data_IF_957126595404
#
_entry.id   IF_957126595404
#
_cell.length_a   1.000
_cell.length_b   1.000
_cell.length_c   1.000
_cell.angle_alpha   90.00
_cell.angle_beta   90.00
_cell.angle_gamma   90.00
#
_symmetry.space_group_name_H-M   'P 1'
#
loop_
_entity.id
_entity.type
_entity.pdbx_description
1 polymer ?
#
# COMPACT_ATOMS: atom_id res chain seq x y z
N UNK A 1 -23.62 -15.58 7.51
CA UNK A 1 -22.76 -15.05 6.89
C UNK A 1 -21.36 -15.60 6.76
N UNK A 2 -20.74 -15.60 6.21
CA UNK A 2 -19.39 -16.41 5.80
C UNK A 2 -18.01 -15.30 6.12
N UNK A 3 -17.29 -16.09 7.07
CA UNK A 3 -15.82 -14.98 7.63
C UNK A 3 -15.49 -13.90 6.42
N UNK A 4 -15.42 -14.56 5.72
CA UNK A 4 -14.70 -13.44 3.78
C UNK A 4 -15.67 -12.44 3.80
N UNK A 5 -17.11 -12.74 3.81
CA UNK A 5 -17.64 -11.37 3.34
C UNK A 5 -17.94 -10.48 4.79
N UNK A 6 -17.30 -11.14 6.16
CA UNK A 6 -17.28 -9.77 7.32
C UNK A 6 -16.57 -9.53 7.03
N UNK A 7 -15.34 -10.12 7.27
CA UNK A 7 -14.38 -9.85 6.70
C UNK A 7 -13.99 -8.55 5.57
N UNK A 8 -14.72 -8.88 4.64
CA UNK A 8 -15.01 -7.54 3.26
C UNK A 8 -15.52 -6.44 3.80
N UNK A 9 -16.90 -6.41 4.25
CA UNK A 9 -17.50 -5.51 5.06
C UNK A 9 -17.18 -4.82 6.34
N UNK A 10 -16.13 -5.20 6.64
CA UNK A 10 -15.02 -4.80 7.25
C UNK A 10 -14.65 -3.28 6.92
N UNK A 11 -13.29 -4.30 5.93
CA UNK A 11 -12.44 -3.30 5.42
C UNK A 11 -12.78 -2.24 4.39
N UNK A 12 -13.88 -2.17 3.83
CA UNK A 12 -15.01 -1.80 3.02
C UNK A 12 -15.28 -0.20 4.18
N UNK A 13 -15.78 -1.11 5.54
CA UNK A 13 -15.95 0.54 6.06
C UNK A 13 -14.74 1.00 6.68
N UNK A 14 -13.57 0.67 6.89
CA UNK A 14 -12.43 0.92 7.15
C UNK A 14 -12.14 1.80 5.78
N UNK A 15 -12.60 2.11 4.84
CA UNK A 15 -11.89 2.33 3.42
C UNK A 15 -12.46 3.75 3.56
N UNK A 16 -13.63 4.00 3.80
CA UNK A 16 -14.58 5.16 3.94
C UNK A 16 -14.06 5.96 5.17
N UNK A 17 -14.03 5.04 6.66
CA UNK A 17 -13.67 5.77 7.96
C UNK A 17 -12.97 5.30 8.34
N UNK A 18 -11.69 6.00 8.72
CA UNK A 18 -10.38 5.25 9.12
C UNK A 18 -10.77 4.59 10.36
N UNK A 19 -10.59 3.73 11.21
CA UNK A 19 -10.81 3.02 12.07
C UNK A 19 -9.50 2.68 12.92
N UNK A 20 -9.38 3.30 14.00
CA UNK A 20 -8.25 3.48 15.25
C UNK A 20 -7.93 2.25 15.98
N UNK A 21 -9.19 1.01 15.71
CA UNK A 21 -9.20 -0.22 16.41
C UNK A 21 -8.21 -1.29 15.70
N UNK A 22 -8.29 -0.85 14.13
CA UNK A 22 -7.21 -1.85 13.62
C UNK A 22 -6.17 -1.48 13.08
N UNK A 23 -5.75 -0.44 13.98
CA UNK A 23 -4.39 -0.43 13.67
C UNK A 23 -3.37 -0.94 15.35
N UNK A 24 -2.76 -2.32 14.36
CA UNK A 24 -2.24 -2.68 15.19
C UNK A 24 -0.96 -2.35 16.55
N UNK A 25 -0.66 -1.15 15.69
CA UNK A 25 0.36 -0.44 16.80
C UNK A 25 1.00 0.79 15.98
N UNK A 26 0.57 1.75 17.17
CA UNK A 26 1.12 3.27 16.91
C UNK A 26 2.64 3.21 17.05
N UNK A 27 3.08 2.90 15.13
CA UNK A 27 4.42 3.51 14.75
C UNK A 27 5.05 4.18 14.40
N UNK A 28 6.04 5.30 15.04
CA UNK A 28 6.37 6.54 14.55
C UNK A 28 6.71 6.37 13.13
N UNK A 29 6.30 7.86 12.20
CA UNK A 29 6.66 7.75 10.85
C UNK A 29 7.91 7.34 10.39
N UNK A 30 8.35 6.94 9.50
CA UNK A 30 9.57 6.57 9.04
C UNK A 30 10.09 7.58 8.64
N UNK A 31 11.46 8.39 8.92
CA UNK A 31 11.73 9.43 8.31
C UNK A 31 12.53 9.01 7.18
N UNK A 32 11.77 9.24 6.04
CA UNK A 32 12.48 9.74 4.46
C UNK A 32 12.95 10.52 4.01
N UNK A 33 13.81 10.93 3.79
CA UNK A 33 14.11 12.61 3.49
C UNK A 33 13.42 13.05 2.20
N UNK A 34 13.00 14.09 1.94
CA UNK A 34 12.31 14.85 1.14
C UNK A 34 10.85 13.94 0.77
N UNK A 35 10.48 12.78 1.42
CA UNK A 35 8.91 11.98 1.33
C UNK A 35 7.66 13.04 2.68
N UNK A 36 7.30 13.45 2.15
CA UNK A 36 6.01 14.20 2.93
C UNK A 36 4.89 13.42 2.92
N UNK A 37 4.46 12.59 3.99
CA UNK A 37 3.29 11.27 4.04
C UNK A 37 2.11 12.52 4.55
N UNK A 38 0.96 11.84 3.46
CA UNK A 38 -0.55 12.93 3.85
C UNK A 38 -1.13 12.10 4.92
N UNK A 39 -1.41 12.95 5.93
CA UNK A 39 -2.33 12.66 6.50
C UNK A 39 -3.41 11.84 6.99
N UNK A 40 -4.24 11.68 5.80
CA UNK A 40 -5.17 10.67 5.15
C UNK A 40 -4.54 9.11 4.64
N UNK A 41 -3.02 9.22 5.05
CA UNK A 41 -2.81 7.80 4.75
C UNK A 41 -2.38 7.28 6.03
N UNK A 42 -1.61 8.16 6.52
CA UNK A 42 -0.83 7.86 8.25
C UNK A 42 -2.45 7.57 8.89
N UNK A 43 -3.48 8.14 8.96
CA UNK A 43 -4.29 7.72 9.33
C UNK A 43 -4.98 6.28 9.36
N UNK A 44 -4.73 5.78 7.82
CA UNK A 44 -5.03 4.69 7.85
C UNK A 44 -4.11 3.44 7.45
N UNK A 45 -2.95 3.95 8.25
CA UNK A 45 -1.65 2.71 8.63
C UNK A 45 -2.04 2.02 9.92
N UNK A 46 -2.69 0.86 8.70
CA UNK A 46 -3.14 -0.56 9.74
C UNK A 46 -1.61 -1.74 9.45
N UNK A 47 -1.15 -1.20 9.55
CA UNK A 47 -0.27 -2.29 9.39
C UNK A 47 1.53 -2.19 10.60
N UNK A 48 2.13 -3.54 10.70
CA UNK A 48 2.66 -3.41 11.50
C UNK A 48 3.93 -3.41 11.57
N UNK A 49 4.29 -2.09 10.59
CA UNK A 49 5.27 -2.08 10.06
C UNK A 49 5.80 -2.77 8.59
N UNK A 50 6.89 -3.05 8.31
CA UNK A 50 6.88 -3.57 7.30
C UNK A 50 8.06 -4.70 7.00
N UNK A 51 7.63 -5.47 5.89
CA UNK A 51 8.41 -6.87 5.49
C UNK A 51 9.77 -6.69 4.97
N UNK A 52 10.10 -5.63 4.36
CA UNK A 52 11.27 -5.90 3.58
C UNK A 52 11.94 -4.80 4.45
N UNK A 53 13.14 -4.67 4.35
CA UNK A 53 14.13 -4.14 4.43
C UNK A 53 14.54 -3.26 3.32
N UNK A 54 13.42 -2.04 3.57
CA UNK A 54 13.43 -0.59 2.86
C UNK A 54 15.14 -0.51 2.41
N UNK A 55 16.31 -0.48 2.95
CA UNK A 55 17.56 -0.09 2.67
C UNK A 55 18.40 -0.86 2.00
N UNK A 56 17.90 -2.55 1.54
CA UNK A 56 18.07 -2.89 0.57
C UNK A 56 17.46 -3.45 -1.06
N UNK A 57 16.45 -2.38 -1.16
CA UNK A 57 15.76 -2.26 -2.23
C UNK A 57 16.44 -1.36 -3.75
N UNK A 58 16.17 -1.47 -4.36
CA UNK A 58 17.14 -1.03 -5.25
C UNK A 58 16.63 -0.25 -6.57
N UNK A 59 17.01 0.73 -6.93
CA UNK A 59 15.89 0.96 -7.88
C UNK A 59 15.34 0.52 -9.23
N UNK A 60 16.10 -0.58 -9.63
CA UNK A 60 15.64 -1.01 -10.69
C UNK A 60 14.52 -2.10 -10.13
N UNK A 61 14.22 -2.80 -8.67
CA UNK A 61 13.13 -3.81 -8.12
C UNK A 61 12.13 -3.69 -8.68
N UNK A 62 11.13 -4.67 -9.03
CA UNK A 62 9.61 -4.42 -9.27
C UNK A 62 9.40 -5.43 -7.92
N UNK A 63 8.58 -4.46 -7.00
CA UNK A 63 7.86 -4.70 -6.38
C UNK A 63 6.13 -5.27 -6.04
N UNK A 64 5.94 -6.52 -5.62
CA UNK A 64 4.61 -7.11 -5.24
C UNK A 64 4.31 -6.43 -4.02
N UNK A 65 3.28 -5.56 -3.71
CA UNK A 65 2.90 -5.75 -2.24
C UNK A 65 1.18 -5.57 -2.15
N UNK A 66 0.81 -6.91 -1.42
CA UNK A 66 -0.48 -7.37 -1.16
C UNK A 66 -1.12 -6.64 0.41
N UNK A 67 -2.31 -6.24 0.41
CA UNK A 67 -3.08 -5.33 0.88
C UNK A 67 -2.92 -4.08 1.16
N UNK A 68 -3.00 -3.21 -0.13
CA UNK A 68 -2.63 -1.92 -0.21
C UNK A 68 -3.08 -0.76 0.64
N UNK A 69 -3.73 -0.99 1.11
CA UNK A 69 -4.88 -0.03 2.25
C UNK A 69 -4.45 1.48 1.82
N UNK A 70 -4.39 2.23 2.92
CA UNK A 70 -4.36 3.93 2.61
C UNK A 70 -3.36 4.03 1.32
N UNK A 71 -2.62 3.32 1.25
CA UNK A 71 -1.52 3.42 0.40
C UNK A 71 0.02 3.68 0.66
N UNK A 72 0.22 3.85 2.17
CA UNK A 72 1.38 4.47 2.44
C UNK A 72 2.83 3.53 2.68
N UNK A 73 2.37 2.50 2.70
CA UNK A 73 3.45 1.30 2.60
C UNK A 73 4.05 1.45 1.02
N UNK A 74 2.93 1.22 0.25
CA UNK A 74 3.68 1.51 -1.56
C UNK A 74 4.13 3.04 -1.93
N UNK A 75 3.78 3.67 -1.04
CA UNK A 75 4.15 5.37 -1.07
C UNK A 75 5.48 5.26 -0.73
N UNK A 76 6.22 4.28 0.46
CA UNK A 76 7.40 4.04 0.68
C UNK A 76 8.04 3.42 0.29
N UNK A 77 7.59 2.10 -0.59
CA UNK A 77 8.70 1.52 -1.73
C UNK A 77 8.86 2.26 -3.11
N UNK A 78 7.59 3.03 -3.69
CA UNK A 78 7.77 4.03 -4.63
C UNK A 78 8.95 5.39 -4.02
N UNK A 79 9.35 5.48 -3.19
CA UNK A 79 10.45 6.43 -3.01
C UNK A 79 11.78 5.46 -3.33
N UNK A 80 12.10 4.42 -3.27
CA UNK A 80 13.36 3.49 -3.45
C UNK A 80 13.62 3.42 -4.99
N UNK A 81 12.47 3.16 -5.86
CA UNK A 81 12.25 2.67 -6.83
C UNK A 81 11.95 3.79 -8.29
N UNK A 82 11.25 4.48 -7.74
CA UNK A 82 10.93 6.19 -8.72
C UNK A 82 10.61 5.84 -9.83
N UNK A 83 10.13 4.54 -10.35
CA UNK A 83 9.94 4.23 -12.09
C UNK A 83 8.18 3.74 -12.11
N UNK A 84 7.94 4.58 -13.26
CA UNK A 84 6.66 3.85 -13.51
C UNK A 84 6.05 2.26 -13.39
N UNK A 85 5.14 2.19 -12.94
CA UNK A 85 4.71 0.66 -12.15
C UNK A 85 6.00 -0.18 -11.67
N UNK A 86 6.80 0.37 -10.91
CA UNK A 86 7.58 -0.33 -9.64
C UNK A 86 6.92 -1.02 -8.72
N UNK A 87 5.90 -0.41 -8.34
CA UNK A 87 5.31 -1.13 -7.08
C UNK A 87 4.26 -1.44 -7.89
N UNK A 88 3.79 -2.89 -7.88
CA UNK A 88 2.52 -3.45 -8.08
C UNK A 88 1.57 -3.66 -6.93
N UNK A 89 0.71 -2.69 -6.53
CA UNK A 89 -0.23 -2.81 -5.09
C UNK A 89 -1.36 -3.43 -5.39
N UNK A 90 -1.36 -4.55 -4.60
CA UNK A 90 -2.67 -5.56 -4.93
C UNK A 90 -3.35 -5.16 -3.14
N UNK A 91 -4.84 -5.20 -3.77
CA UNK A 91 -5.94 -5.05 -2.85
C UNK A 91 -7.28 -5.71 -3.28
N UNK A 92 -8.37 -6.57 -2.11
CA UNK A 92 -9.25 -7.47 -3.20
C UNK A 92 -10.91 -6.13 -2.54
N UNK A 93 -10.51 -5.24 -1.80
CA UNK A 93 -11.74 -4.37 -1.24
C UNK A 93 -11.54 -3.33 -2.12
N UNK A 94 -12.57 -3.01 -3.58
CA UNK A 94 -12.61 -1.93 -4.46
C UNK A 94 -12.13 -0.61 -3.97
N UNK A 95 -13.51 -0.93 -2.49
CA UNK A 95 -13.06 1.02 -1.63
C UNK A 95 -11.78 1.17 -1.19
N UNK A 96 -10.81 -0.09 -0.70
CA UNK A 96 -9.74 0.50 -0.76
C UNK A 96 -8.51 1.28 -1.49
N UNK A 97 -8.54 0.33 -2.78
CA UNK A 97 -8.04 0.21 -4.21
C UNK A 97 -8.52 1.91 -4.50
N UNK A 98 -9.58 2.42 -4.44
CA UNK A 98 -10.50 3.51 -4.42
C UNK A 98 -9.40 4.97 -3.40
N UNK A 99 -9.87 4.53 -2.97
CA UNK A 99 -9.45 5.51 -1.53
C UNK A 99 -7.97 5.66 -1.42
N UNK A 100 -6.50 4.51 -1.78
CA UNK A 100 -5.26 4.53 -2.17
C UNK A 100 -5.05 4.92 -3.16
N UNK A 101 -5.68 5.27 -4.33
CA UNK A 101 -5.57 6.35 -5.74
C UNK A 101 -5.88 7.61 -5.61
N UNK A 102 -7.15 7.96 -4.31
CA UNK A 102 -7.10 9.29 -4.39
C UNK A 102 -6.06 10.00 -3.16
N UNK A 103 -5.25 9.20 -1.67
CA UNK A 103 -4.59 9.44 -1.51
C UNK A 103 -2.70 9.23 -2.61
N UNK A 104 -2.70 8.95 -3.36
CA UNK A 104 -1.59 8.97 -4.33
C UNK A 104 -1.54 9.97 -4.77
N UNK A 105 -2.96 11.19 -5.14
CA UNK A 105 -2.91 12.10 -5.81
C UNK A 105 -2.29 13.12 -4.98
N UNK A 106 -2.58 12.94 -3.49
CA UNK A 106 -2.62 13.59 -2.70
C UNK A 106 -0.92 14.00 -2.39
N UNK A 107 -0.48 12.83 -2.43
CA UNK A 107 0.68 12.19 -2.07
C UNK A 107 1.31 13.05 -3.86
N UNK A 108 0.98 12.74 -4.60
CA UNK A 108 1.61 13.52 -6.02
C UNK A 108 1.95 15.42 -5.79
N UNK A 109 0.60 15.87 -5.14
CA UNK A 109 1.09 17.11 -4.95
C UNK A 109 1.94 17.39 -3.81
N UNK A 110 1.92 16.59 -2.86
CA UNK A 110 2.88 17.03 -1.53
C UNK A 110 3.98 16.30 -2.11
N UNK A 111 4.96 15.60 -2.78
CA UNK A 111 6.10 15.65 -3.27
C UNK A 111 6.19 15.25 -4.54
N UNK A 112 7.13 16.35 -4.74
CA UNK A 112 7.54 17.12 -6.45
C UNK A 112 8.16 15.60 -6.84
N UNK A 113 9.10 15.01 -6.69
CA UNK A 113 9.56 13.44 -7.29
C UNK A 113 8.42 12.31 -7.03
N UNK A 114 7.39 12.23 -6.23
CA UNK A 114 6.66 11.21 -6.60
C UNK A 114 5.51 11.61 -7.90
N UNK A 115 5.57 10.07 -8.44
CA UNK A 115 4.29 10.22 -9.42
C UNK A 115 3.37 8.71 -9.25
N UNK A 116 2.20 9.62 -9.03
CA UNK A 116 1.22 8.46 -8.95
C UNK A 116 1.43 7.12 -10.33
N UNK A 117 1.71 7.58 -11.27
CA UNK A 117 1.78 6.25 -11.99
C UNK A 117 3.01 5.64 -11.49
N UNK A 118 3.85 5.37 -10.24
CA UNK A 118 4.75 4.77 -9.92
C UNK A 118 4.52 3.41 -9.11
N UNK A 119 2.57 3.28 -9.07
CA UNK A 119 1.89 2.31 -8.35
C UNK A 119 1.10 2.03 -9.67
N UNK A 120 1.31 0.22 -9.33
CA UNK A 120 0.02 0.05 -10.53
C UNK A 120 -0.66 -0.81 -9.22
N UNK A 121 -2.03 -0.41 -9.23
CA UNK A 121 -3.18 -0.61 -8.44
C UNK A 121 -3.96 -1.78 -9.15
N UNK A 122 -3.92 -3.30 -8.60
CA UNK A 122 -4.67 -4.19 -9.12
C UNK A 122 -5.84 -4.75 -7.95
N UNK A 123 -6.79 -4.96 -8.37
CA UNK A 123 -7.91 -5.93 -7.90
C UNK A 123 -7.15 -7.20 -7.49
N UNK A 124 -7.13 -7.99 -6.33
CA UNK A 124 -7.05 -9.23 -6.21
C UNK A 124 -6.40 -9.70 -4.75
N UNK A 125 -6.10 -10.84 -4.76
CA UNK A 125 -5.31 -11.11 -3.30
C UNK A 125 -4.41 -12.17 -3.15
N UNK A 126 -3.75 -12.75 -1.89
CA UNK A 126 -2.75 -12.90 -1.92
C UNK A 126 -2.62 -14.88 -2.84
N UNK A 127 -3.88 -15.30 -3.15
CA UNK A 127 -4.62 -16.83 -2.95
C UNK A 127 -4.79 -16.58 -4.96
N UNK A 128 -4.66 -15.39 -5.54
CA UNK A 128 -5.14 -15.23 -6.51
C UNK A 128 -4.06 -14.23 -7.23
N UNK A 129 -2.95 -13.86 -7.45
CA UNK A 129 -1.78 -12.94 -7.70
C UNK A 129 -2.04 -12.21 -9.23
N UNK A 130 -2.46 -11.26 -9.30
CA UNK A 130 -2.85 -10.58 -10.79
C UNK A 130 -1.27 -9.92 -11.58
N UNK A 131 -0.58 -11.14 -11.16
CA UNK A 131 1.14 -10.43 -11.65
C UNK A 131 1.25 -12.21 -12.80
N UNK A 132 2.24 -11.84 -13.37
CA UNK A 132 3.07 -13.02 -14.22
C UNK A 132 4.21 -13.38 -13.37
N UNK A 133 4.17 -14.96 -14.17
CA UNK A 133 5.33 -15.61 -13.07
C UNK A 133 6.58 -15.05 -13.51
N UNK A 134 7.18 -14.85 -12.46
CA UNK A 134 9.13 -14.64 -12.80
C UNK A 134 9.05 -12.69 -12.86
N UNK A 135 8.23 -12.21 -12.54
CA UNK A 135 7.86 -10.80 -13.00
C UNK A 135 7.95 -9.82 -12.27
N UNK A 136 8.52 -9.97 -10.63
CA UNK A 136 8.81 -9.12 -9.55
C UNK A 136 9.69 -9.69 -9.04
N UNK A 137 10.87 -8.82 -8.24
CA UNK A 137 12.31 -9.00 -7.23
C UNK A 137 11.79 -8.93 -5.60
N UNK A 138 10.94 -8.15 -5.56
CA UNK A 138 10.32 -8.15 -4.17
C UNK A 138 8.94 -8.61 -3.64
N UNK A 139 8.68 -9.46 -3.04
CA UNK A 139 7.66 -9.70 -2.49
C UNK A 139 7.01 -8.99 -1.27
N UNK A 140 6.02 -8.53 -0.83
CA UNK A 140 5.95 -7.72 0.05
C UNK A 140 4.52 -7.80 0.92
N UNK A 141 4.05 -8.07 1.77
CA UNK A 141 2.88 -7.78 2.39
C UNK A 141 2.10 -7.14 3.43
N UNK A 142 1.19 -6.21 3.73
CA UNK A 142 0.90 -6.38 5.33
C UNK A 142 -0.20 -6.68 6.03
N UNK A 143 -0.74 -6.34 7.06
CA UNK A 143 -1.72 -7.35 7.94
C UNK A 143 -3.14 -6.69 7.26
N UNK A 144 -3.21 -6.07 6.20
CA UNK A 144 -4.48 -5.80 5.87
C UNK A 144 -4.72 -7.26 4.25
N UNK A 145 -4.07 -7.67 4.37
CA UNK A 145 -3.92 -9.24 3.45
C UNK A 145 -4.65 -9.92 3.99
N UNK A 146 -6.44 -10.34 3.14
CA UNK A 146 -7.35 -11.19 3.97
C UNK A 146 -7.71 -11.89 2.39
#
# INVERSE_FOLDING_TARGET
MSYLKITHELYKEAALTPQASLCCISQPSRYLPGLTVPTAMSEMNYGCGTTVHLGELKPQDTILYVGVGGGLEALEFAYFTRRAASVIAVDRVPEMLAKARSNFKLAEEANSWFQSAFIDLREGDALDLPVADESVDVAAQNCLSI
#
